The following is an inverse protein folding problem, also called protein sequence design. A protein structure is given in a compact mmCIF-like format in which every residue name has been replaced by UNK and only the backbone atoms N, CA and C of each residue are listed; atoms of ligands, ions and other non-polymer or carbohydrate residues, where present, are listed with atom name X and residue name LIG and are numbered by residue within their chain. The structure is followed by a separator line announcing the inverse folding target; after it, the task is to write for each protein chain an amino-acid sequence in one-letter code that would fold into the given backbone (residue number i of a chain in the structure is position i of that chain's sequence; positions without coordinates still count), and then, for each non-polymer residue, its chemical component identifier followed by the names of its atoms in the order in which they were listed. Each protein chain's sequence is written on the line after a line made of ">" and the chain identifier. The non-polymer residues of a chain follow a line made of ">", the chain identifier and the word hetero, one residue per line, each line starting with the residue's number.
data_IF_993651129405
#
_entry.id   IF_993651129405
#
_cell.length_a   1.000
_cell.length_b   1.000
_cell.length_c   1.000
_cell.angle_alpha   90.00
_cell.angle_beta   90.00
_cell.angle_gamma   90.00
#
_symmetry.space_group_name_H-M   'P 1'
#
loop_
_entity.id
_entity.type
_entity.pdbx_description
1 polymer ?
#
# COMPACT_ATOMS: atom_id res chain seq x y z
N UNK A 1 8.91 20.01 0.26
CA UNK A 1 9.93 19.96 -0.38
C UNK A 1 10.71 18.79 0.36
N UNK A 2 10.65 17.81 -0.31
CA UNK A 2 11.59 16.56 -0.80
C UNK A 2 13.08 16.73 -1.20
N UNK A 3 13.83 16.46 -0.33
CA UNK A 3 15.45 15.98 -0.73
C UNK A 3 15.63 14.70 -2.07
N UNK A 4 16.08 15.31 -2.26
CA UNK A 4 16.47 13.59 -3.70
C UNK A 4 16.41 12.24 -2.99
N UNK A 5 17.36 12.02 -2.09
CA UNK A 5 16.87 10.49 -1.44
C UNK A 5 15.28 10.72 -0.46
N UNK A 6 14.85 11.06 -0.69
CA UNK A 6 13.26 11.58 -0.37
C UNK A 6 12.12 11.08 -1.20
N UNK A 7 12.54 11.85 -1.96
CA UNK A 7 11.84 11.98 -3.36
C UNK A 7 11.56 10.31 -4.06
N UNK A 8 13.41 9.76 -3.88
CA UNK A 8 13.17 8.33 -4.13
C UNK A 8 12.88 7.49 -3.18
N UNK A 9 12.50 7.54 -2.29
CA UNK A 9 11.88 6.59 -0.97
C UNK A 9 10.62 7.23 -1.29
N UNK A 10 9.93 8.26 -1.76
CA UNK A 10 7.95 8.51 -2.42
C UNK A 10 7.85 7.45 -3.19
N UNK A 11 9.20 7.95 -4.12
CA UNK A 11 8.77 6.88 -5.57
C UNK A 11 8.70 5.54 -4.91
N UNK A 12 9.63 4.85 -4.39
CA UNK A 12 9.60 3.15 -3.48
C UNK A 12 7.98 2.93 -3.67
N UNK A 13 7.36 3.70 -2.81
CA UNK A 13 6.19 3.54 -1.81
C UNK A 13 5.22 3.50 -3.13
N UNK A 14 5.21 4.44 -3.93
CA UNK A 14 4.34 4.50 -4.57
C UNK A 14 4.09 3.49 -5.84
N UNK A 15 5.92 3.16 -6.74
CA UNK A 15 5.72 2.14 -7.36
C UNK A 15 5.14 0.71 -6.33
N UNK A 16 5.24 -0.17 -5.08
CA UNK A 16 5.40 -0.26 -4.58
C UNK A 16 3.65 -0.86 -4.67
N UNK A 17 2.87 0.33 -4.33
CA UNK A 17 1.18 -0.02 -3.79
C UNK A 17 0.84 0.09 -5.64
N UNK A 18 1.68 0.23 -6.78
CA UNK A 18 0.97 0.40 -7.98
C UNK A 18 1.42 -0.73 -8.34
N UNK A 19 2.30 -1.50 -8.07
CA UNK A 19 2.45 -2.84 -8.34
C UNK A 19 1.49 -4.27 -7.64
N UNK A 20 1.61 -3.60 -6.42
CA UNK A 20 -0.09 -4.83 -5.92
C UNK A 20 -1.68 -3.91 -6.12
N UNK A 21 -1.56 -2.67 -6.79
CA UNK A 21 -2.89 -2.28 -7.71
C UNK A 21 -3.11 -3.66 -9.03
N UNK A 22 -1.96 -3.87 -9.47
CA UNK A 22 -1.88 -4.28 -10.60
C UNK A 22 -2.31 -6.15 -10.58
N UNK A 23 -1.86 -5.96 -9.74
CA UNK A 23 -1.79 -7.86 -9.57
C UNK A 23 -3.70 -8.26 -9.98
N UNK A 24 -3.35 -9.72 -10.77
CA UNK A 24 -4.52 -10.24 -11.18
C UNK A 24 -5.54 -11.12 -9.91
N UNK A 25 -4.46 -11.75 -9.07
CA UNK A 25 -5.19 -12.01 -8.14
C UNK A 25 -4.48 -11.87 -6.41
N UNK A 26 -5.86 -11.55 -5.69
CA UNK A 26 -5.04 -11.20 -4.78
C UNK A 26 -4.91 -12.04 -3.37
N UNK A 27 -3.57 -12.35 -2.79
CA UNK A 27 -3.66 -13.42 -1.45
C UNK A 27 -4.21 -12.40 -0.53
N UNK A 28 -4.27 -13.18 0.80
CA UNK A 28 -4.86 -12.84 1.97
C UNK A 28 -4.07 -11.24 2.48
N UNK A 29 -5.01 -10.48 3.26
CA UNK A 29 -4.65 -9.57 3.76
C UNK A 29 -3.07 -9.27 4.00
N UNK A 30 -2.67 -10.20 5.10
CA UNK A 30 -2.05 -10.48 6.21
C UNK A 30 -0.40 -10.56 4.68
N UNK A 31 -0.76 -11.62 3.32
CA UNK A 31 0.55 -11.61 2.70
C UNK A 31 0.67 -10.38 1.76
N UNK A 32 -0.32 -9.74 1.10
CA UNK A 32 -0.04 -8.15 1.39
C UNK A 32 0.68 -7.15 2.00
N UNK A 33 0.03 -7.30 3.07
CA UNK A 33 1.32 -6.21 4.34
C UNK A 33 2.16 -6.86 4.31
N UNK A 34 2.56 -8.30 4.19
CA UNK A 34 3.83 -8.37 4.19
C UNK A 34 5.12 -8.37 3.38
N UNK A 35 4.38 -8.42 1.96
CA UNK A 35 4.99 -8.23 0.91
C UNK A 35 5.08 -6.49 0.59
N UNK A 36 3.96 -5.72 0.88
CA UNK A 36 4.47 -4.79 1.15
C UNK A 36 5.58 -3.99 1.42
N UNK A 37 5.98 -4.49 3.07
CA UNK A 37 6.68 -4.42 4.22
C UNK A 37 8.24 -4.90 3.45
N UNK A 38 8.44 -5.46 3.01
CA UNK A 38 9.55 -6.21 2.45
C UNK A 38 9.97 -5.65 1.30
N UNK A 39 9.39 -4.86 0.22
CA UNK A 39 9.60 -4.51 -0.59
C UNK A 39 9.93 -3.08 -0.17
N UNK A 40 9.32 -2.08 0.68
CA UNK A 40 9.09 -0.76 1.22
C UNK A 40 11.04 -0.75 1.98
N UNK A 41 11.88 0.35 1.66
CA UNK A 41 13.10 0.84 2.84
C UNK A 41 12.76 1.55 3.27
N UNK A 42 13.16 1.80 4.87
CA UNK A 42 12.79 2.61 5.32
C UNK A 42 12.05 1.62 6.76
N UNK A 43 11.83 2.49 7.52
CA UNK A 43 10.78 2.08 8.90
C UNK A 43 9.39 2.24 8.43
N UNK A 44 8.56 0.93 8.21
CA UNK A 44 7.02 0.86 7.64
C UNK A 44 6.26 1.20 9.07
N UNK A 45 5.88 2.28 9.82
CA UNK A 45 5.01 2.39 10.66
C UNK A 45 3.93 1.74 10.81
N UNK A 46 2.93 1.24 9.70
CA UNK A 46 2.02 0.65 9.67
C UNK A 46 1.36 0.41 7.93
N UNK A 47 0.51 -0.40 7.41
CA UNK A 47 0.11 -0.64 6.61
C UNK A 47 -1.37 -0.82 6.95
N UNK A 48 -2.35 -0.17 6.55
CA UNK A 48 -4.02 -0.69 6.83
C UNK A 48 -4.43 -0.70 5.68
N UNK A 49 -5.21 -1.75 5.81
CA UNK A 49 -6.03 -2.23 4.70
C UNK A 49 -8.01 -2.29 4.58
N UNK A 50 -8.45 -1.28 4.19
CA UNK A 50 -9.95 -1.17 4.79
C UNK A 50 -10.72 -1.03 3.49
N UNK A 51 -11.81 -1.44 3.95
CA UNK A 51 -13.28 -0.89 2.60
C UNK A 51 -13.62 0.62 2.48
N UNK A 52 -13.46 0.75 1.34
CA UNK A 52 -14.04 2.18 1.57
C UNK A 52 -15.24 2.41 2.07
N UNK A 53 -16.05 1.62 1.45
CA UNK A 53 -17.40 2.21 1.67
C UNK A 53 -17.51 1.84 3.61
N UNK A 54 -16.90 0.69 4.43
CA UNK A 54 -18.01 0.23 5.85
C UNK A 54 -16.34 1.35 6.87
N UNK A 55 -15.21 1.78 6.25
CA UNK A 55 -13.85 2.13 6.70
C UNK A 55 -13.57 0.97 7.61
N UNK A 56 -13.96 -0.18 7.53
CA UNK A 56 -13.34 -1.22 8.87
C UNK A 56 -12.28 -2.17 8.21
N UNK A 57 -11.40 -2.52 8.52
CA UNK A 57 -10.17 -3.64 7.61
C UNK A 57 -11.33 -4.76 7.51
N UNK A 58 -10.53 -5.01 6.42
CA UNK A 58 -10.65 -6.08 5.67
C UNK A 58 -9.53 -7.35 5.66
N UNK A 59 -10.38 -8.63 6.02
CA UNK A 59 -9.61 -10.24 5.95
C UNK A 59 -9.42 -10.39 4.65
N UNK A 60 -10.26 -10.13 3.63
CA UNK A 60 -9.63 -10.35 2.35
C UNK A 60 -10.18 -9.58 1.01
N UNK A 61 -9.36 -9.12 0.05
CA UNK A 61 -9.79 -7.97 -0.48
C UNK A 61 -10.72 -8.36 -1.41
N UNK A 62 -11.99 -8.43 -1.09
CA UNK A 62 -13.07 -8.83 -2.31
C UNK A 62 -14.32 -7.77 -2.68
N UNK A 63 -13.76 -6.34 -1.93
CA UNK A 63 -14.38 -5.16 -2.42
C UNK A 63 -13.46 -3.89 -2.40
N UNK A 64 -14.13 -3.18 -2.99
CA UNK A 64 -13.29 -1.39 -3.14
C UNK A 64 -12.56 -1.66 -1.59
N UNK A 65 -11.30 -1.72 -1.73
CA UNK A 65 -10.24 -1.17 -0.89
C UNK A 65 -9.65 -0.44 -1.38
N UNK A 66 -9.09 0.86 -0.05
CA UNK A 66 -7.84 1.38 0.18
C UNK A 66 -6.96 0.81 1.18
N UNK A 67 -5.55 1.03 0.14
CA UNK A 67 -4.44 0.32 1.10
C UNK A 67 -3.78 1.75 1.79
N UNK A 68 -3.14 2.19 2.82
CA UNK A 68 -2.65 3.12 3.09
C UNK A 68 -1.23 2.82 4.26
N UNK A 69 -0.22 3.30 3.31
CA UNK A 69 0.90 2.92 4.33
C UNK A 69 1.69 4.39 4.55
N UNK A 70 2.51 3.85 6.22
CA UNK A 70 3.58 5.19 6.44
C UNK A 70 4.43 4.42 6.93
N UNK A 71 5.27 5.34 5.86
CA UNK A 71 6.90 4.87 6.40
C UNK A 71 7.78 5.92 6.82
N UNK A 72 8.51 5.65 7.54
CA UNK A 72 9.32 6.82 8.40
C UNK A 72 11.24 6.52 7.76
N UNK A 73 11.64 7.27 6.92
CA UNK A 73 13.08 7.48 6.37
C UNK A 73 13.55 9.02 6.51
N UNK A 74 14.67 8.09 6.84
CA UNK A 74 15.66 9.46 7.76
C UNK A 74 15.38 10.31 7.74
N UNK A 75 14.35 9.94 9.42
CA UNK A 75 13.52 11.15 9.99
C UNK A 75 12.59 11.94 9.42
N UNK A 76 11.93 11.05 8.23
CA UNK A 76 10.79 11.93 7.60
C UNK A 76 9.62 11.03 7.47
N UNK A 77 8.66 11.47 8.36
CA UNK A 77 7.34 10.31 7.55
C UNK A 77 6.28 10.37 6.86
N UNK A 78 6.75 9.51 5.84
CA UNK A 78 5.52 9.66 4.49
C UNK A 78 4.64 8.60 4.37
N UNK A 79 3.89 9.05 3.40
CA UNK A 79 2.14 8.67 3.90
C UNK A 79 1.71 8.48 2.43
N UNK A 80 1.63 7.40 1.78
CA UNK A 80 1.05 7.44 0.43
C UNK A 80 -0.52 6.07 0.79
N UNK A 81 -0.96 6.18 -0.17
CA UNK A 81 -2.39 5.31 -0.29
C UNK A 81 -2.64 5.23 -1.86
N UNK A 82 -3.18 3.63 -2.05
CA UNK A 82 -3.81 3.20 -3.32
C UNK A 82 -5.34 2.77 -3.03
N UNK A 83 -5.93 3.10 -4.41
CA UNK A 83 -7.99 2.80 -4.22
C UNK A 83 -7.27 1.32 -5.24
N UNK A 84 -7.90 0.37 -4.60
CA UNK A 84 -7.84 -1.52 -5.50
C UNK A 84 -9.48 -1.44 -5.55
N UNK A 85 -9.98 -1.13 -6.58
CA UNK A 85 -10.74 -2.39 -7.54
C UNK A 85 -11.20 -3.62 -8.06
N UNK A 86 -11.51 -4.73 -7.05
CA UNK A 86 -11.22 -5.70 -7.71
C UNK A 86 -12.45 -6.62 -8.54
N UNK A 87 -13.31 -5.76 -9.07
CA UNK A 87 -13.74 -6.05 -10.22
C UNK A 87 -13.43 -5.62 -11.44
N UNK A 88 -12.57 -4.58 -11.58
CA UNK A 88 -11.47 -4.05 -12.42
C UNK A 88 -10.85 -5.66 -13.25
N UNK A 89 -10.67 -6.15 -12.21
CA UNK A 89 -9.76 -7.39 -12.43
C UNK A 89 -9.91 -8.54 -13.02
N UNK A 90 -11.38 -8.97 -13.03
CA UNK A 90 -12.02 -10.18 -13.64
C UNK A 90 -12.68 -9.46 -15.06
N UNK A 91 -12.11 -8.44 -15.54
CA UNK A 91 -12.68 -7.71 -16.62
C UNK A 91 -11.64 -8.43 -18.02
#
# INVERSE_FOLDING_TARGET
>A
YLSESERKQATSIYQTLYEVSKWSIYPSIEKIKEHIINRIEGHVNYVSIFSIKTLQELSCLIEETVILVSVTYDGIDLTDNIIIDPERIKR
#
